data_IF_957432106375
#
_entry.id   IF_957432106375
#
_cell.length_a   1.000
_cell.length_b   1.000
_cell.length_c   1.000
_cell.angle_alpha   90.00
_cell.angle_beta   90.00
_cell.angle_gamma   90.00
#
_symmetry.space_group_name_H-M   'P 1'
#
loop_
_entity.id
_entity.type
_entity.pdbx_description
1 polymer ?
#
# COMPACT_ATOMS: atom_id res chain seq x y z
N UNK A 1 -6.07 31.51 -25.16
CA UNK A 1 -6.95 31.57 -24.54
C UNK A 1 -8.21 30.28 -24.68
N UNK A 2 -7.59 29.13 -24.24
CA UNK A 2 -8.33 27.75 -24.42
C UNK A 2 -9.32 28.10 -23.03
N UNK A 3 -10.97 28.11 -23.19
CA UNK A 3 -11.68 28.23 -21.67
C UNK A 3 -11.39 26.87 -20.83
N UNK A 4 -10.84 26.05 -19.95
CA UNK A 4 -11.39 25.27 -19.55
C UNK A 4 -13.00 24.50 -19.19
N UNK A 5 -13.58 24.01 -19.80
CA UNK A 5 -14.72 23.92 -19.75
C UNK A 5 -15.43 23.37 -18.17
N UNK A 6 -15.92 24.65 -17.42
CA UNK A 6 -16.94 24.12 -16.80
C UNK A 6 -16.90 23.57 -15.03
N UNK A 7 -16.01 24.53 -14.51
CA UNK A 7 -16.53 24.57 -13.13
C UNK A 7 -17.36 25.14 -12.96
N UNK A 8 -18.04 24.48 -12.60
CA UNK A 8 -19.88 24.96 -11.82
C UNK A 8 -18.98 26.43 -10.55
N UNK A 9 -19.07 27.05 -11.32
CA UNK A 9 -18.61 28.01 -9.77
C UNK A 9 -19.34 28.17 -8.34
N UNK A 10 -19.48 27.56 -7.55
CA UNK A 10 -19.96 27.21 -6.28
C UNK A 10 -20.51 28.43 -5.56
N UNK A 11 -21.68 29.22 -5.88
CA UNK A 11 -22.15 30.39 -4.86
C UNK A 11 -21.37 30.65 -3.84
N UNK A 12 -21.00 29.43 -3.08
CA UNK A 12 -20.59 29.45 -1.71
C UNK A 12 -19.66 29.88 -1.72
N UNK A 13 -18.30 29.93 -2.53
CA UNK A 13 -17.13 30.07 -2.37
C UNK A 13 -15.97 28.67 -2.29
N UNK A 14 -14.87 28.72 -1.83
CA UNK A 14 -13.88 26.94 -2.67
C UNK A 14 -14.11 26.24 -1.65
N UNK A 15 -14.39 24.75 -2.01
CA UNK A 15 -14.44 23.73 -1.35
C UNK A 15 -13.40 23.13 -0.07
N UNK A 16 -12.43 23.88 -0.66
CA UNK A 16 -11.12 23.37 0.10
C UNK A 16 -9.89 24.68 -0.06
N UNK A 17 -8.97 24.43 0.97
CA UNK A 17 -7.76 25.92 0.64
C UNK A 17 -6.45 24.90 1.26
N UNK A 18 -5.70 25.41 0.92
CA UNK A 18 -4.14 24.82 1.44
C UNK A 18 -3.87 24.93 2.60
N UNK A 19 -3.19 24.35 3.42
CA UNK A 19 -2.98 24.02 4.64
C UNK A 19 -1.04 24.66 4.29
N UNK A 20 -0.41 24.46 5.43
CA UNK A 20 0.86 25.15 5.88
C UNK A 20 1.91 24.35 4.99
N UNK A 21 1.76 23.19 4.60
CA UNK A 21 2.33 22.07 3.50
C UNK A 21 1.68 21.62 2.31
N UNK A 22 1.04 22.91 1.91
CA UNK A 22 0.11 22.74 0.53
C UNK A 22 -0.34 21.25 0.52
N UNK A 23 -1.05 20.79 1.51
CA UNK A 23 -2.39 19.55 1.16
C UNK A 23 -3.49 20.10 1.14
N UNK A 24 -4.41 19.89 0.31
CA UNK A 24 -5.89 20.54 0.14
C UNK A 24 -6.16 20.12 1.49
N UNK A 25 -7.40 20.90 1.92
CA UNK A 25 -8.18 20.48 3.36
C UNK A 25 -9.27 21.03 3.10
N UNK A 26 -10.51 20.61 3.90
CA UNK A 26 -11.81 21.37 3.58
C UNK A 26 -12.37 22.26 4.41
N UNK A 27 -12.59 23.05 3.43
CA UNK A 27 -12.95 24.79 4.39
C UNK A 27 -14.27 24.69 5.26
N UNK A 28 -15.01 24.28 4.82
CA UNK A 28 -16.41 23.44 5.69
C UNK A 28 -16.33 22.04 5.70
N UNK A 29 -15.92 21.10 6.65
CA UNK A 29 -16.64 19.55 6.35
C UNK A 29 -17.45 18.89 6.54
N UNK A 30 -18.48 20.04 7.31
CA UNK A 30 -20.08 19.61 7.11
C UNK A 30 -20.40 19.51 6.03
N UNK A 31 -20.86 21.02 5.15
CA UNK A 31 -21.52 21.05 3.81
C UNK A 31 -20.37 20.13 2.98
N UNK A 32 -19.24 20.09 2.93
CA UNK A 32 -18.67 18.94 1.68
C UNK A 32 -19.69 17.73 2.75
N UNK A 33 -19.39 17.14 3.73
CA UNK A 33 -20.04 15.72 3.96
C UNK A 33 -21.80 16.08 3.26
N UNK A 34 -22.40 16.78 3.43
CA UNK A 34 -23.83 16.88 2.80
C UNK A 34 -23.83 16.81 1.78
N UNK A 35 -23.38 17.50 0.54
CA UNK A 35 -22.51 17.49 -0.62
C UNK A 35 -22.43 16.06 -1.28
N UNK A 36 -21.35 15.51 -0.59
CA UNK A 36 -21.13 14.10 -0.87
C UNK A 36 -22.07 13.25 -0.90
N UNK A 37 -22.98 12.65 0.24
CA UNK A 37 -23.85 12.50 0.67
C UNK A 37 -25.23 12.29 -0.13
N UNK A 38 -25.03 13.44 -0.76
CA UNK A 38 -26.06 13.70 -2.10
C UNK A 38 -25.65 13.71 -3.53
N UNK A 39 -24.64 13.20 -3.94
CA UNK A 39 -24.00 12.83 -5.04
C UNK A 39 -24.45 12.01 -5.60
N UNK A 40 -24.69 11.66 -6.88
CA UNK A 40 -24.88 10.64 -7.79
C UNK A 40 -24.15 10.85 -8.75
N UNK A 41 -22.80 10.93 -9.00
CA UNK A 41 -22.14 10.55 -10.08
C UNK A 41 -22.55 9.76 -11.29
N UNK A 42 -22.43 10.25 -12.49
CA UNK A 42 -22.68 9.06 -13.22
C UNK A 42 -21.35 8.94 -15.05
N UNK A 43 -20.91 10.22 -14.80
CA UNK A 43 -19.67 10.65 -16.05
C UNK A 43 -18.47 10.38 -15.15
N UNK A 44 -17.28 10.87 -16.00
CA UNK A 44 -16.15 10.88 -15.29
C UNK A 44 -15.96 12.20 -14.54
N UNK A 45 -16.17 12.88 -14.58
CA UNK A 45 -15.98 14.46 -13.97
C UNK A 45 -17.18 14.31 -12.78
N UNK A 46 -17.97 13.90 -12.59
CA UNK A 46 -19.04 13.36 -11.31
C UNK A 46 -18.29 12.61 -10.58
N UNK A 47 -17.85 11.41 -11.27
CA UNK A 47 -16.71 10.34 -10.54
C UNK A 47 -15.70 10.52 -9.74
N UNK A 48 -14.88 11.38 -10.73
CA UNK A 48 -13.37 12.24 -10.48
C UNK A 48 -13.69 12.65 -8.98
N UNK A 49 -14.30 14.18 -9.29
CA UNK A 49 -14.99 15.09 -8.32
C UNK A 49 -15.54 14.56 -7.02
N UNK A 50 -16.10 13.90 -7.11
CA UNK A 50 -16.94 13.28 -5.46
C UNK A 50 -15.96 12.35 -5.46
N UNK A 51 -14.93 11.84 -5.47
CA UNK A 51 -14.12 10.90 -5.08
C UNK A 51 -12.94 12.09 -4.66
N UNK A 52 -12.31 12.91 -5.41
CA UNK A 52 -11.67 13.91 -4.24
C UNK A 52 -12.38 14.91 -3.20
N UNK A 53 -13.46 14.37 -3.37
CA UNK A 53 -14.68 15.44 -2.20
C UNK A 53 -14.36 14.50 -1.27
N UNK A 54 -14.62 12.93 -1.03
CA UNK A 54 -14.66 11.87 0.04
C UNK A 54 -13.00 11.96 0.00
N UNK A 55 -11.86 12.09 -0.54
CA UNK A 55 -10.48 12.06 0.07
C UNK A 55 -10.18 13.17 1.08
N UNK A 56 -11.19 14.66 0.58
CA UNK A 56 -10.88 15.76 1.63
C UNK A 56 -11.32 15.65 3.35
N UNK A 57 -12.26 15.03 2.81
CA UNK A 57 -13.01 14.44 4.63
C UNK A 57 -12.26 12.98 4.82
N UNK A 58 -11.64 12.62 4.85
CA UNK A 58 -10.73 11.21 4.79
C UNK A 58 -11.41 10.22 4.81
N UNK A 59 -12.33 10.22 4.35
CA UNK A 59 -12.98 8.80 3.61
C UNK A 59 -12.08 7.96 2.39
N UNK A 60 -11.32 7.75 2.79
CA UNK A 60 -10.26 7.03 1.68
C UNK A 60 -10.49 6.01 0.67
N UNK A 61 -11.63 5.00 1.38
CA UNK A 61 -12.02 3.79 0.60
C UNK A 61 -12.98 3.99 -0.27
N UNK A 62 -13.98 5.60 0.12
CA UNK A 62 -14.49 5.69 -0.97
C UNK A 62 -14.65 6.47 -2.02
N UNK A 63 -12.98 7.04 -1.79
CA UNK A 63 -12.47 8.28 -2.64
C UNK A 63 -11.69 7.44 -4.04
N UNK A 64 -11.02 6.04 -3.00
CA UNK A 64 -10.51 4.89 -4.19
C UNK A 64 -11.69 4.51 -5.07
N UNK A 65 -12.79 4.09 -4.21
CA UNK A 65 -14.01 3.62 -5.28
C UNK A 65 -14.31 4.17 -6.43
N UNK A 66 -14.89 5.96 -6.18
CA UNK A 66 -15.10 6.53 -7.23
C UNK A 66 -14.37 6.57 -7.96
N UNK A 67 -12.84 7.31 -7.83
CA UNK A 67 -11.98 7.01 -8.90
C UNK A 67 -11.55 5.99 -9.48
N UNK A 68 -11.71 5.00 -9.18
CA UNK A 68 -11.63 3.82 -9.66
C UNK A 68 -13.29 3.76 -11.18
N UNK A 69 -14.47 4.09 -11.01
CA UNK A 69 -14.85 4.58 -11.86
C UNK A 69 -15.09 5.76 -12.79
N UNK A 70 -14.21 6.83 -12.28
CA UNK A 70 -13.73 7.73 -13.15
C UNK A 70 -12.42 7.10 -13.95
N UNK A 71 -11.67 5.96 -13.78
CA UNK A 71 -10.44 5.13 -14.24
C UNK A 71 -11.27 4.53 -15.52
N UNK A 72 -12.28 3.35 -15.15
CA UNK A 72 -13.28 2.89 -16.47
C UNK A 72 -13.87 3.61 -17.20
N UNK A 73 -14.23 5.18 -17.01
CA UNK A 73 -15.14 6.07 -18.14
C UNK A 73 -13.82 6.40 -18.95
N UNK A 74 -12.58 6.45 -18.59
CA UNK A 74 -11.22 7.41 -19.53
C UNK A 74 -11.45 7.48 -20.86
N UNK A 75 -11.76 7.97 -21.57
CA UNK A 75 -11.28 8.43 -23.25
C UNK A 75 -9.84 8.92 -23.47
N UNK A 76 -9.50 9.61 -23.05
CA UNK A 76 -8.11 10.17 -22.96
C UNK A 76 -6.71 9.97 -21.91
N UNK A 77 -5.63 10.02 -22.46
CA UNK A 77 -4.44 9.78 -21.93
C UNK A 77 -4.35 10.84 -20.46
N UNK A 78 -4.90 12.00 -21.37
CA UNK A 78 -5.13 13.45 -20.09
C UNK A 78 -5.23 13.07 -19.06
N UNK A 79 -7.13 12.36 -18.83
CA UNK A 79 -7.90 12.12 -18.05
C UNK A 79 -7.15 10.97 -17.36
N UNK A 80 -6.94 10.07 -17.90
CA UNK A 80 -6.26 9.16 -17.10
C UNK A 80 -4.92 9.38 -16.48
N UNK A 81 -4.51 10.05 -16.38
CA UNK A 81 -3.03 10.77 -15.66
C UNK A 81 -3.88 11.43 -14.83
N UNK A 82 -4.89 12.75 -15.18
CA UNK A 82 -5.57 13.49 -14.00
C UNK A 82 -5.77 12.54 -12.71
N UNK A 83 -6.42 10.96 -12.96
CA UNK A 83 -7.20 10.10 -12.25
C UNK A 83 -6.01 9.55 -11.20
N UNK A 84 -5.16 9.26 -12.14
CA UNK A 84 -3.70 8.90 -11.42
C UNK A 84 -3.26 9.51 -10.44
N UNK A 85 -2.77 11.05 -10.63
CA UNK A 85 -2.66 12.25 -9.60
C UNK A 85 -3.35 12.49 -8.80
N UNK A 86 -4.77 12.24 -8.54
CA UNK A 86 -5.60 12.03 -7.59
C UNK A 86 -5.89 10.82 -6.81
N UNK A 87 -5.85 9.50 -7.37
CA UNK A 87 -5.56 8.28 -6.85
C UNK A 87 -3.88 8.68 -6.07
N UNK A 88 -2.67 8.89 -6.60
CA UNK A 88 -1.88 9.43 -5.81
C UNK A 88 -1.77 10.19 -4.71
N UNK A 89 -2.66 11.09 -5.02
CA UNK A 89 -3.21 12.13 -3.62
C UNK A 89 -4.44 11.65 -2.59
N UNK A 90 -4.97 10.71 -3.01
CA UNK A 90 -5.82 9.63 -1.64
C UNK A 90 -4.50 8.79 -1.06
N UNK A 91 -3.75 8.02 -1.82
CA UNK A 91 -2.92 7.65 -1.17
C UNK A 91 -1.75 8.24 0.02
N UNK A 92 -1.47 9.53 -0.86
CA UNK A 92 -0.71 10.33 0.12
C UNK A 92 -1.20 10.81 1.25
N UNK A 93 -2.26 11.32 1.48
CA UNK A 93 -3.12 11.73 1.93
C UNK A 93 -3.47 10.48 3.50
N UNK A 94 -4.08 9.18 3.04
CA UNK A 94 -3.42 8.15 3.72
C UNK A 94 -2.44 7.70 4.46
N UNK A 95 -1.14 8.40 4.21
CA UNK A 95 0.06 8.12 3.98
C UNK A 95 1.02 6.61 3.01
N UNK A 96 0.08 6.55 2.75
CA UNK A 96 0.98 5.38 1.91
C UNK A 96 1.79 5.77 0.95
N UNK A 97 3.27 6.53 1.10
CA UNK A 97 4.02 7.13 0.42
C UNK A 97 4.26 6.43 -0.90
N UNK A 98 4.76 5.55 -0.94
CA UNK A 98 5.30 4.53 -1.81
C UNK A 98 3.97 4.22 -2.86
N UNK A 99 2.61 4.31 -2.51
CA UNK A 99 1.93 3.70 -4.21
C UNK A 99 1.79 5.20 -4.47
N UNK A 100 1.45 5.89 -3.80
CA UNK A 100 1.42 7.57 -3.93
C UNK A 100 2.60 7.69 -5.42
N UNK A 101 3.54 7.52 -4.83
CA UNK A 101 5.04 7.97 -5.54
C UNK A 101 4.89 7.46 -7.16
N UNK A 102 4.61 5.64 -7.18
CA UNK A 102 4.16 5.10 -8.24
C UNK A 102 3.38 5.90 -9.00
N UNK A 103 2.11 6.42 -8.49
CA UNK A 103 1.35 6.36 -9.60
C UNK A 103 1.94 8.13 -9.83
N UNK A 104 2.51 8.59 -9.23
CA UNK A 104 3.22 9.99 -9.79
C UNK A 104 4.31 10.08 -10.62
N UNK A 105 5.23 8.92 -10.73
CA UNK A 105 5.84 8.88 -11.61
C UNK A 105 5.56 8.48 -12.31
N UNK A 106 4.63 6.95 -12.73
CA UNK A 106 3.25 6.61 -13.57
C UNK A 106 2.82 8.15 -14.29
N UNK A 107 2.46 8.93 -13.40
CA UNK A 107 1.92 10.25 -14.51
C UNK A 107 2.71 10.64 -15.12
N UNK A 108 3.47 11.22 -14.53
CA UNK A 108 5.40 12.49 -15.33
C UNK A 108 5.85 11.36 -16.49
N UNK A 109 5.73 10.09 -16.19
CA UNK A 109 6.02 9.12 -17.58
C UNK A 109 5.32 9.41 -18.50
N UNK A 110 4.03 9.23 -18.51
CA UNK A 110 2.85 9.13 -19.85
C UNK A 110 2.47 10.68 -19.71
N UNK A 111 2.61 11.58 -18.77
CA UNK A 111 3.05 12.62 -19.42
C UNK A 111 3.77 13.54 -20.20
N UNK A 112 5.38 12.90 -20.09
CA UNK A 112 6.31 13.03 -20.87
C UNK A 112 5.84 12.67 -22.32
N UNK A 113 5.56 11.17 -22.38
CA UNK A 113 5.37 11.12 -23.89
C UNK A 113 4.05 11.28 -24.59
N UNK A 114 3.15 11.80 -24.21
CA UNK A 114 1.67 11.74 -24.73
C UNK A 114 0.44 12.99 -24.44
N UNK A 115 1.04 13.36 -23.40
CA UNK A 115 0.26 14.59 -22.90
C UNK A 115 1.04 15.46 -22.02
N UNK A 116 1.75 16.28 -23.04
CA UNK A 116 2.77 17.54 -22.34
C UNK A 116 2.05 18.67 -21.91
N UNK A 117 0.69 18.46 -21.88
CA UNK A 117 -0.20 19.94 -21.25
C UNK A 117 -0.53 19.50 -19.45
N UNK A 118 -0.26 18.47 -19.46
CA UNK A 118 -0.67 18.30 -17.81
C UNK A 118 0.82 17.62 -17.02
N UNK A 119 2.00 17.59 -18.17
CA UNK A 119 3.36 17.44 -17.26
C UNK A 119 3.62 18.33 -16.05
N UNK A 120 3.16 19.69 -16.29
CA UNK A 120 3.46 20.87 -15.12
C UNK A 120 2.68 20.29 -13.74
N UNK A 121 1.55 19.80 -13.93
CA UNK A 121 1.08 18.77 -13.01
C UNK A 121 1.54 18.12 -12.54
N UNK A 122 1.94 16.93 -13.20
CA UNK A 122 2.41 15.64 -12.99
C UNK A 122 3.99 16.11 -12.05
N UNK A 123 4.77 16.82 -12.75
CA UNK A 123 5.83 16.98 -12.02
C UNK A 123 5.98 17.50 -10.23
N UNK A 124 4.83 19.01 -10.26
CA UNK A 124 4.92 19.38 -8.88
C UNK A 124 4.22 18.06 -8.22
N UNK A 125 3.27 17.48 -8.45
CA UNK A 125 2.69 16.25 -6.95
C UNK A 125 3.92 15.52 -7.10
N UNK A 126 4.66 15.16 -7.71
CA UNK A 126 5.97 14.10 -7.64
C UNK A 126 6.86 14.76 -6.63
N UNK A 127 6.97 16.22 -7.13
CA UNK A 127 8.13 16.64 -5.79
C UNK A 127 7.53 17.53 -4.91
N UNK A 128 6.66 17.66 -4.47
CA UNK A 128 5.83 17.45 -3.21
C UNK A 128 5.98 16.26 -2.73
N UNK A 129 5.70 14.81 -3.30
CA UNK A 129 5.46 13.93 -2.38
C UNK A 129 6.91 13.28 -2.39
N UNK A 130 8.26 13.92 -2.98
CA UNK A 130 9.44 13.48 -2.35
C UNK A 130 9.78 14.34 -1.46
N UNK A 131 9.32 15.62 -1.34
CA UNK A 131 10.11 16.70 -0.66
C UNK A 131 9.18 16.08 0.86
N UNK A 132 8.29 15.57 0.91
CA UNK A 132 7.55 15.26 2.49
C UNK A 132 7.87 13.44 2.90
N UNK A 133 9.09 13.04 2.19
CA UNK A 133 9.31 12.34 2.08
C UNK A 133 11.55 12.10 2.30
N UNK A 134 11.54 13.93 2.37
CA UNK A 134 13.17 14.39 2.68
C UNK A 134 13.83 14.19 1.84
N UNK A 135 13.37 13.76 0.46
CA UNK A 135 14.12 13.24 -1.13
C UNK A 135 14.77 14.68 -1.42
N UNK A 136 15.28 15.84 -0.94
CA UNK A 136 15.06 16.93 -0.55
C UNK A 136 15.63 17.59 -2.71
N UNK A 137 17.20 16.58 -2.51
CA UNK A 137 17.80 17.14 -4.30
C UNK A 137 16.70 16.62 -5.21
N UNK A 138 16.45 15.05 -5.74
CA UNK A 138 15.01 15.09 -6.43
C UNK A 138 13.89 16.26 -6.50
N UNK A 139 13.15 16.35 -5.28
CA UNK A 139 11.85 17.17 -5.49
C UNK A 139 12.57 18.15 -5.72
N UNK A 140 13.39 18.68 -5.26
CA UNK A 140 14.05 20.25 -5.78
C UNK A 140 13.98 20.35 -7.29
N UNK A 141 14.44 18.97 -8.30
CA UNK A 141 14.65 18.99 -9.71
C UNK A 141 13.53 19.20 -10.42
N UNK A 142 12.55 18.53 -9.78
CA UNK A 142 11.15 18.28 -10.52
C UNK A 142 10.10 19.34 -10.21
N UNK A 143 9.88 20.04 -9.09
CA UNK A 143 9.92 20.98 -8.56
C UNK A 143 10.15 22.40 -9.43
N UNK A 144 11.83 22.44 -10.10
CA UNK A 144 12.47 23.49 -10.98
C UNK A 144 11.69 22.81 -12.04
N UNK A 145 11.64 21.96 -12.68
CA UNK A 145 10.87 21.57 -14.18
C UNK A 145 9.67 21.89 -13.84
N UNK A 146 8.80 22.03 -12.87
CA UNK A 146 7.48 22.18 -13.35
C UNK A 146 7.18 23.72 -12.96
N UNK A 147 8.55 24.76 -12.36
CA UNK A 147 8.21 25.77 -12.41
C UNK A 147 8.72 26.47 -14.03
N UNK A 148 9.42 25.69 -14.82
CA UNK A 148 9.92 26.23 -15.77
C UNK A 148 8.56 26.18 -16.82
N UNK A 149 8.34 24.77 -16.31
CA UNK A 149 6.86 24.58 -17.86
C UNK A 149 5.83 25.48 -17.66
N UNK A 150 5.18 25.45 -16.10
CA UNK A 150 4.18 26.96 -15.88
C UNK A 150 4.51 28.06 -15.81
N UNK A 151 5.64 28.66 -16.38
CA UNK A 151 6.04 30.09 -16.59
C UNK A 151 6.14 30.37 -17.61
N UNK A 152 6.14 28.78 -18.55
CA UNK A 152 6.02 28.85 -19.84
C UNK A 152 4.79 28.60 -20.54
N UNK A 153 3.82 28.52 -20.20
CA UNK A 153 2.42 28.25 -19.96
C UNK A 153 1.49 29.08 -19.52
N UNK A 154 2.50 30.23 -18.86
CA UNK A 154 1.58 31.74 -18.01
C UNK A 154 0.56 31.44 -16.71
N UNK A 155 0.55 30.41 -16.20
CA UNK A 155 -0.48 30.79 -15.33
C UNK A 155 0.18 31.28 -14.05
N UNK A 156 -0.07 32.10 -13.67
CA UNK A 156 0.29 33.13 -12.62
C UNK A 156 -0.19 32.57 -10.93
N UNK A 157 -0.76 31.78 -10.89
CA UNK A 157 -1.44 31.09 -9.40
C UNK A 157 -0.22 29.27 -9.32
N UNK A 158 -0.16 28.97 -11.12
CA UNK A 158 0.44 27.82 -10.64
C UNK A 158 1.94 27.98 -10.45
N UNK A 159 2.60 29.05 -11.15
CA UNK A 159 4.04 29.62 -10.96
C UNK A 159 3.75 30.17 -9.72
N UNK A 160 2.76 30.46 -8.69
CA UNK A 160 3.23 31.00 -7.35
C UNK A 160 3.28 29.99 -6.63
N UNK A 161 2.34 28.61 -6.64
CA UNK A 161 1.84 27.86 -6.00
C UNK A 161 3.42 27.17 -6.20
N UNK A 162 4.21 26.78 -7.12
CA UNK A 162 5.78 26.46 -7.19
C UNK A 162 6.88 27.11 -6.69
N UNK A 163 6.65 28.30 -6.85
CA UNK A 163 7.99 28.76 -6.30
C UNK A 163 7.59 28.55 -4.74
N UNK A 164 6.62 29.48 -4.36
CA UNK A 164 5.91 28.73 -2.43
C UNK A 164 6.69 27.56 -2.48
N UNK A 165 6.23 26.26 -2.58
CA UNK A 165 6.91 24.68 -2.55
C UNK A 165 8.38 24.72 -2.55
N UNK A 166 9.39 25.61 -3.80
CA UNK A 166 10.78 25.40 -3.79
C UNK A 166 11.17 26.46 -2.99
N UNK A 167 10.70 27.47 -2.23
CA UNK A 167 10.96 28.19 -0.84
C UNK A 167 10.40 27.83 0.49
N UNK A 168 9.91 27.05 0.64
CA UNK A 168 9.68 26.08 2.15
C UNK A 168 10.06 24.48 1.67
N UNK A 169 10.87 24.22 0.58
CA UNK A 169 11.71 22.68 0.47
C UNK A 169 11.90 22.59 1.94
N UNK A 170 12.60 22.97 2.23
CA UNK A 170 13.26 22.52 3.99
C UNK A 170 12.10 22.22 4.83
N UNK A 171 11.04 22.94 4.34
CA UNK A 171 9.94 22.74 5.57
C UNK A 171 8.33 22.00 5.32
N UNK A 172 8.91 21.33 3.80
CA UNK A 172 7.94 20.10 3.76
C UNK A 172 8.61 18.80 3.96
N UNK A 173 9.51 18.41 4.21
CA UNK A 173 9.24 17.06 5.09
C UNK A 173 8.58 17.40 6.54
N UNK A 174 7.83 15.81 6.37
CA UNK A 174 6.62 16.15 7.47
C UNK A 174 7.67 15.26 8.88
N UNK A 175 7.95 16.00 9.67
CA UNK A 175 8.68 15.62 11.11
C UNK A 175 8.19 14.41 11.44
N UNK A 176 8.57 13.74 12.21
CA UNK A 176 9.04 12.46 12.95
C UNK A 176 8.04 12.75 13.83
N UNK A 177 6.88 12.39 14.44
CA UNK A 177 6.40 12.81 15.78
C UNK A 177 7.32 13.00 17.29
N UNK A 178 6.92 13.60 18.09
CA UNK A 178 8.08 14.03 19.03
C UNK A 178 8.90 12.94 19.86
N UNK A 179 7.52 11.74 20.14
CA UNK A 179 8.11 10.49 20.47
C UNK A 179 9.09 9.27 19.76
N UNK A 180 8.93 9.60 18.23
CA UNK A 180 9.82 8.87 17.76
C UNK A 180 11.22 9.73 17.45
N UNK A 181 11.31 10.72 17.18
CA UNK A 181 12.50 12.18 17.11
C UNK A 181 12.87 11.74 18.50
N UNK A 182 12.30 11.85 19.70
CA UNK A 182 12.80 11.19 20.86
C UNK A 182 13.83 10.05 21.13
N UNK A 183 13.49 8.82 20.35
CA UNK A 183 13.88 7.29 20.40
C UNK A 183 15.25 7.72 19.09
N UNK A 184 14.94 8.13 18.41
CA UNK A 184 15.87 8.04 17.09
C UNK A 184 16.98 9.15 17.33
N UNK A 185 16.33 10.29 17.88
CA UNK A 185 17.49 11.52 17.62
C UNK A 185 17.82 12.28 17.26
N UNK A 186 18.65 13.27 17.08
CA UNK A 186 18.48 14.48 16.26
C UNK A 186 18.85 14.34 14.78
N UNK A 187 19.87 13.68 14.43
CA UNK A 187 19.85 13.09 13.46
C UNK A 187 20.23 11.58 13.25
N UNK A 188 18.88 11.18 12.63
CA UNK A 188 18.83 9.53 12.61
C UNK A 188 19.65 9.22 11.02
N UNK A 189 20.43 8.28 11.10
CA UNK A 189 20.60 7.37 10.03
C UNK A 189 19.90 6.16 9.80
N UNK A 190 19.94 6.70 8.37
CA UNK A 190 18.82 6.06 7.45
C UNK A 190 19.66 5.04 6.83
N UNK A 191 19.53 3.72 7.15
CA UNK A 191 20.16 2.62 6.06
C UNK A 191 19.43 2.66 4.63
N UNK A 192 20.18 2.19 3.41
CA UNK A 192 19.61 1.97 2.34
C UNK A 192 18.83 0.62 2.14
N UNK A 193 19.62 -0.70 3.65
CA UNK A 193 18.37 -1.72 3.06
C UNK A 193 17.22 -1.39 4.13
N UNK A 194 16.49 -2.11 2.96
CA UNK A 194 15.32 -2.23 3.16
C UNK A 194 15.00 -3.84 2.74
N UNK A 195 14.05 -4.14 4.09
CA UNK A 195 13.62 -5.68 4.01
C UNK A 195 12.41 -5.64 3.71
N UNK A 196 11.86 -6.22 2.28
CA UNK A 196 10.51 -5.89 1.71
C UNK A 196 10.34 -4.91 0.61
N UNK A 197 9.54 -5.44 -0.92
CA UNK A 197 9.30 -4.64 -1.74
C UNK A 197 8.64 -3.34 -2.09
N UNK A 198 8.10 -3.54 -0.81
CA UNK A 198 7.04 -2.47 -0.69
C UNK A 198 7.53 -0.97 -0.34
N UNK A 199 9.04 -0.81 -0.19
CA UNK A 199 9.62 0.64 -0.22
C UNK A 199 9.29 1.44 1.17
N UNK A 200 8.48 0.88 2.50
CA UNK A 200 7.80 1.48 3.20
C UNK A 200 8.91 1.05 4.71
N UNK A 201 9.47 0.85 4.77
CA UNK A 201 10.19 0.29 5.69
C UNK A 201 11.67 0.66 5.85
N UNK A 202 12.20 1.34 6.69
CA UNK A 202 13.81 1.58 6.73
C UNK A 202 14.82 1.10 7.79
N UNK A 203 15.47 0.50 7.71
CA UNK A 203 16.38 0.48 9.29
C UNK A 203 16.94 1.25 9.27
N UNK A 204 17.20 1.57 11.09
CA UNK A 204 17.33 3.22 11.41
C UNK A 204 18.60 3.20 12.35
N UNK A 205 19.30 3.71 12.07
CA UNK A 205 20.83 3.88 13.62
C UNK A 205 20.97 2.27 14.26
N UNK A 206 20.91 1.40 12.97
CA UNK A 206 21.25 -0.09 12.65
C UNK A 206 20.60 -0.79 14.05
N UNK A 207 19.30 -0.28 14.45
CA UNK A 207 18.61 -0.79 15.82
C UNK A 207 17.21 -0.70 15.62
N UNK A 208 16.86 0.16 14.80
CA UNK A 208 15.18 0.27 14.56
C UNK A 208 14.56 0.05 13.21
N UNK A 209 13.54 -0.93 13.11
CA UNK A 209 12.73 -0.69 11.72
C UNK A 209 11.70 0.25 12.27
N UNK A 210 11.66 0.96 11.20
CA UNK A 210 11.07 2.49 11.47
C UNK A 210 10.20 2.21 9.89
N UNK A 211 8.37 2.22 10.77
CA UNK A 211 7.22 1.86 9.24
C UNK A 211 6.75 3.06 9.58
N UNK A 212 6.50 3.68 8.34
CA UNK A 212 4.85 4.98 8.32
C UNK A 212 3.99 4.51 7.33
N UNK A 213 2.62 5.51 7.47
CA UNK A 213 1.58 5.97 7.22
C UNK A 213 0.92 4.47 7.46
N UNK A 214 -0.43 4.39 6.56
CA UNK A 214 -1.65 3.27 6.76
C UNK A 214 -1.11 2.13 7.37
N UNK A 215 -0.39 1.41 6.24
CA UNK A 215 0.43 0.16 6.47
C UNK A 215 1.07 -0.26 7.90
N UNK A 216 1.50 1.23 8.42
CA UNK A 216 2.07 0.94 9.69
C UNK A 216 1.45 0.81 11.26
N UNK A 217 -0.20 2.13 11.10
CA UNK A 217 -1.37 1.92 11.87
C UNK A 217 -1.70 0.94 11.40
N UNK A 218 -2.18 0.27 10.43
CA UNK A 218 -2.74 -1.10 10.12
C UNK A 218 -1.99 -2.54 11.07
N UNK A 219 -0.68 -2.18 10.72
CA UNK A 219 0.32 -3.65 11.36
C UNK A 219 0.37 -3.50 12.47
N UNK A 220 -0.02 -2.10 13.29
CA UNK A 220 0.34 -1.49 14.61
C UNK A 220 -1.25 -2.29 15.67
N UNK A 221 -2.34 -1.88 15.08
CA UNK A 221 -3.24 -2.50 15.88
C UNK A 221 -3.05 -4.24 15.41
N UNK A 222 -2.53 -4.76 14.76
CA UNK A 222 -2.46 -6.75 14.49
C UNK A 222 -1.24 -6.88 15.14
N UNK A 223 -0.31 -6.24 15.33
CA UNK A 223 0.72 -6.29 16.29
C UNK A 223 0.32 -6.67 18.03
N UNK A 224 -0.65 -5.19 18.53
CA UNK A 224 -1.12 -5.59 19.97
C UNK A 224 -1.97 -6.81 20.22
N UNK A 225 -2.79 -6.91 18.89
CA UNK A 225 -4.02 -7.76 19.22
C UNK A 225 -3.52 -9.50 18.94
N UNK A 226 -2.42 -10.24 18.18
CA UNK A 226 -1.56 -10.97 18.15
C UNK A 226 -0.97 -11.10 19.33
N UNK A 227 0.02 -9.94 20.13
CA UNK A 227 0.36 -10.38 21.02
C UNK A 227 -0.27 -10.68 22.21
N UNK A 228 -1.55 -9.86 22.50
CA UNK A 228 -2.26 -11.04 23.65
C UNK A 228 -2.96 -12.09 23.36
N UNK A 229 -2.53 -12.82 22.33
CA UNK A 229 -2.68 -14.20 21.63
C UNK A 229 -1.13 -15.00 21.70
N UNK A 230 -0.37 -14.25 22.54
CA UNK A 230 0.83 -14.95 22.55
C UNK A 230 1.73 -15.37 20.98
N UNK A 231 1.43 -14.59 20.48
CA UNK A 231 2.30 -15.29 19.06
C UNK A 231 3.46 -14.40 18.87
N UNK A 232 5.11 -14.72 19.41
CA UNK A 232 5.86 -13.86 19.58
C UNK A 232 6.11 -13.22 17.85
N UNK A 233 6.35 -11.66 18.53
CA UNK A 233 6.61 -10.65 17.49
C UNK A 233 7.62 -9.83 18.09
N UNK A 234 7.89 -8.61 16.65
CA UNK A 234 9.18 -7.69 17.15
C UNK A 234 8.41 -6.77 18.59
N UNK A 235 9.39 -6.17 19.01
CA UNK A 235 8.85 -5.44 20.66
C UNK A 235 8.40 -4.12 19.45
N UNK A 236 7.46 -3.28 19.92
CA UNK A 236 7.03 -2.27 19.73
C UNK A 236 7.78 -0.87 20.71
N UNK A 237 8.52 -0.24 20.29
CA UNK A 237 9.00 0.72 20.98
C UNK A 237 8.46 2.15 21.11
N UNK A 238 7.70 2.64 19.96
CA UNK A 238 6.88 3.81 19.68
C UNK A 238 6.09 3.56 18.67
N UNK A 239 4.72 3.77 19.01
CA UNK A 239 3.21 3.91 18.15
C UNK A 239 3.43 5.83 18.33
N UNK A 240 3.49 6.52 17.34
CA UNK A 240 2.99 8.31 17.79
C UNK A 240 2.47 8.51 15.95
N UNK A 241 1.04 8.84 16.35
CA UNK A 241 0.38 9.25 14.56
C UNK A 241 0.44 8.30 13.97
N UNK A 242 1.15 8.30 12.83
CA UNK A 242 1.03 7.21 11.52
C UNK A 242 2.69 6.41 11.61
N UNK A 243 3.40 6.43 12.70
CA UNK A 243 4.95 6.30 12.66
C UNK A 243 4.80 4.66 13.41
N UNK A 244 5.20 3.64 13.11
CA UNK A 244 5.88 2.69 13.82
C UNK A 244 7.00 2.37 13.86
N UNK A 245 7.68 2.50 15.43
CA UNK A 245 9.17 1.89 15.68
C UNK A 245 9.32 0.30 15.95
N UNK A 246 9.67 -0.55 15.47
CA UNK A 246 9.77 -1.99 16.15
C UNK A 246 11.32 -2.02 16.57
N UNK A 247 11.68 -2.87 17.60
CA UNK A 247 13.19 -3.01 18.05
C UNK A 247 13.63 -4.17 16.72
N UNK A 248 14.71 -4.32 16.56
CA UNK A 248 15.17 -5.39 15.81
C UNK A 248 15.45 -6.27 17.01
N UNK A 249 14.83 -7.78 16.38
CA UNK A 249 14.64 -8.83 17.33
C UNK A 249 16.09 -9.46 17.03
N UNK A 250 16.88 -9.45 16.84
CA UNK A 250 18.57 -9.64 16.35
C UNK A 250 18.33 -11.38 15.83
N UNK A 251 17.15 -12.12 15.46
CA UNK A 251 17.08 -12.97 14.74
C UNK A 251 17.03 -12.89 13.41
N UNK A 252 17.48 -14.26 12.41
CA UNK A 252 17.45 -14.57 10.94
C UNK A 252 16.44 -15.23 10.33
N UNK A 253 15.50 -14.01 9.33
CA UNK A 253 14.81 -14.66 9.01
C UNK A 253 15.28 -16.37 8.61
N UNK A 254 14.19 -17.49 8.29
CA UNK A 254 13.81 -18.87 7.85
C UNK A 254 14.52 -18.79 6.67
N UNK A 255 13.90 -17.79 5.43
CA UNK A 255 13.92 -17.89 4.44
C UNK A 255 16.23 -18.03 3.82
N UNK A 256 16.96 -17.17 5.18
CA UNK A 256 18.39 -17.16 4.87
C UNK A 256 19.11 -18.56 5.45
N UNK A 257 18.56 -19.68 5.82
CA UNK A 257 19.12 -20.59 6.25
C UNK A 257 19.17 -21.08 5.36
N UNK A 258 20.91 -21.58 5.19
CA UNK A 258 21.39 -22.71 3.88
C UNK A 258 21.20 -24.13 4.12
N UNK A 259 20.47 -24.80 4.65
CA UNK A 259 19.89 -25.48 5.57
C UNK A 259 18.48 -26.01 5.73
N UNK A 260 17.60 -26.47 5.44
CA UNK A 260 16.44 -27.11 5.76
C UNK A 260 15.89 -27.40 7.59
N UNK A 261 17.25 -27.57 7.63
CA UNK A 261 16.96 -28.31 9.17
C UNK A 261 16.74 -29.94 9.14
N UNK A 262 16.03 -30.45 9.98
CA UNK A 262 15.41 -31.54 10.14
C UNK A 262 15.12 -32.11 11.42
N UNK A 263 13.71 -32.56 11.23
CA UNK A 263 12.83 -32.95 12.40
C UNK A 263 12.07 -31.91 12.80
N UNK A 264 12.23 -31.58 14.40
CA UNK A 264 11.20 -30.52 15.12
C UNK A 264 11.85 -29.46 14.50
N UNK A 265 13.34 -28.98 14.18
CA UNK A 265 14.14 -28.15 14.02
C UNK A 265 13.94 -27.59 11.89
N UNK A 266 13.01 -28.62 11.39
CA UNK A 266 12.97 -28.02 9.73
C UNK A 266 11.88 -26.78 9.59
N UNK A 267 12.61 -26.18 8.66
CA UNK A 267 11.87 -24.51 8.27
C UNK A 267 10.63 -25.07 8.35
N UNK A 268 9.90 -26.28 8.06
CA UNK A 268 8.49 -26.58 7.22
C UNK A 268 7.86 -27.08 8.51
N UNK A 269 8.63 -27.73 9.48
CA UNK A 269 7.87 -27.99 10.63
C UNK A 269 7.62 -26.75 11.39
N UNK A 270 8.38 -25.94 11.76
CA UNK A 270 8.78 -24.41 12.40
C UNK A 270 7.60 -23.97 12.08
N UNK A 271 7.32 -23.58 10.49
CA UNK A 271 6.20 -22.84 10.08
C UNK A 271 4.75 -23.60 10.19
N UNK A 272 5.05 -24.87 10.07
CA UNK A 272 3.86 -25.84 9.97
C UNK A 272 3.20 -25.47 11.71
N UNK A 273 3.72 -25.67 12.72
CA UNK A 273 3.31 -25.51 14.26
C UNK A 273 3.07 -24.01 14.03
N UNK A 274 3.77 -22.72 13.64
CA UNK A 274 3.41 -21.63 14.34
C UNK A 274 2.02 -21.24 13.17
N UNK A 275 1.50 -21.82 12.35
CA UNK A 275 0.61 -21.29 11.30
C UNK A 275 -0.51 -22.17 11.94
N UNK A 276 -0.35 -23.43 12.58
CA UNK A 276 -1.48 -24.08 13.23
C UNK A 276 -1.85 -23.25 14.04
N UNK A 277 -0.79 -22.83 15.25
CA UNK A 277 -1.52 -21.85 16.28
C UNK A 277 -2.19 -20.41 15.96
N UNK A 278 -1.58 -20.24 14.76
CA UNK A 278 -2.00 -18.68 14.54
C UNK A 278 -3.42 -18.49 14.06
N UNK A 279 -4.13 -19.98 13.17
CA UNK A 279 -5.09 -20.72 12.56
C UNK A 279 -5.71 -21.14 13.53
N UNK A 280 -5.75 -21.89 15.02
CA UNK A 280 -6.03 -21.90 15.83
C UNK A 280 -6.73 -20.84 17.00
N UNK A 281 -6.53 -19.51 16.59
CA UNK A 281 -7.25 -18.33 17.24
C UNK A 281 -8.44 -18.53 16.81
N UNK A 282 -9.59 -18.34 18.18
CA UNK A 282 -10.99 -18.15 16.98
C UNK A 282 -11.38 -17.13 16.46
N UNK A 283 -11.91 -17.20 15.25
CA UNK A 283 -12.27 -16.58 14.23
C UNK A 283 -13.21 -15.18 15.26
N UNK A 284 -14.13 -15.46 15.98
CA UNK A 284 -15.26 -14.88 16.50
C UNK A 284 -14.41 -13.35 17.37
N UNK A 285 -12.94 -13.87 17.88
CA UNK A 285 -12.18 -12.29 18.49
C UNK A 285 -11.26 -11.69 17.13
N UNK A 286 -11.59 -12.06 16.32
CA UNK A 286 -10.57 -11.20 15.27
C UNK A 286 -11.42 -10.04 14.80
N UNK A 287 -10.99 -9.09 14.96
CA UNK A 287 -11.46 -7.55 14.41
C UNK A 287 -11.58 -7.54 12.96
N UNK A 288 -10.43 -7.90 12.21
CA UNK A 288 -9.89 -7.73 11.02
C UNK A 288 -11.06 -8.51 9.86
N UNK A 289 -11.27 -7.99 8.85
CA UNK A 289 -11.18 -8.96 7.91
C UNK A 289 -10.28 -8.90 6.37
N UNK A 290 -10.57 -10.00 6.39
CA UNK A 290 -9.19 -10.64 5.08
C UNK A 290 -10.14 -11.95 4.02
N UNK A 291 -11.70 -11.75 4.33
CA UNK A 291 -12.41 -12.24 3.19
C UNK A 291 -12.19 -12.09 1.89
N UNK A 292 -12.62 -13.00 0.73
CA UNK A 292 -12.32 -12.63 -0.16
C UNK A 292 -12.81 -11.31 -0.77
N UNK A 293 -14.25 -10.86 -0.34
CA UNK A 293 -14.67 -9.88 -0.76
C UNK A 293 -13.84 -8.75 -0.35
N UNK A 294 -12.94 -8.47 0.88
CA UNK A 294 -12.10 -7.87 0.70
C UNK A 294 -10.77 -7.34 -0.05
N UNK A 295 -9.83 -8.67 0.03
CA UNK A 295 -9.01 -8.92 -1.13
C UNK A 295 -9.27 -8.45 -2.43
N UNK A 296 -10.25 -9.74 -3.24
CA UNK A 296 -10.44 -9.33 -4.31
C UNK A 296 -11.35 -7.91 -4.96
N UNK A 297 -11.28 -7.27 -3.64
CA UNK A 297 -11.58 -5.21 -3.89
C UNK A 297 -10.66 -4.71 -4.02
N UNK A 298 -9.84 -5.24 -3.50
CA UNK A 298 -8.04 -4.58 -3.41
C UNK A 298 -7.21 -4.92 -4.42
N UNK A 299 -7.00 -6.34 -4.85
CA UNK A 299 -6.33 -6.82 -6.10
C UNK A 299 -7.43 -6.23 -7.53
N UNK A 300 -8.72 -5.77 -7.66
CA UNK A 300 -9.03 -4.79 -8.92
C UNK A 300 -8.37 -3.66 -8.21
N UNK A 301 -7.95 -2.80 -7.71
CA UNK A 301 -7.66 -1.12 -7.61
C UNK A 301 -6.15 -1.62 -8.23
N UNK A 302 -5.47 -2.90 -7.81
CA UNK A 302 -3.98 -2.92 -8.39
C UNK A 302 -3.75 -2.74 -9.94
N UNK A 303 -5.03 -3.92 -10.45
CA UNK A 303 -5.34 -4.33 -12.08
C UNK A 303 -5.54 -2.62 -12.68
N UNK A 304 -6.58 -1.79 -12.00
CA UNK A 304 -7.34 -1.04 -12.50
C UNK A 304 -6.19 0.48 -12.44
N UNK A 305 -5.11 0.28 -11.73
CA UNK A 305 -4.20 1.66 -11.55
C UNK A 305 -2.72 0.72 -12.15
N UNK A 306 -2.95 -0.22 -12.55
CA UNK A 306 -1.70 -1.07 -13.24
C UNK A 306 -0.68 -0.81 -11.97
N UNK A 307 -0.89 -1.30 -11.13
CA UNK A 307 0.27 -1.43 -9.73
C UNK A 307 0.54 -3.12 -9.81
N UNK A 308 0.43 -3.99 -10.17
CA UNK A 308 0.49 -5.07 -9.86
C UNK A 308 1.70 -5.34 -11.11
N UNK A 309 2.95 -5.36 -10.45
CA UNK A 309 4.37 -5.89 -11.04
C UNK A 309 4.65 -7.16 -11.53
N UNK A 310 4.77 -6.90 -12.99
CA UNK A 310 4.41 -8.41 -13.87
C UNK A 310 5.95 -8.84 -14.06
N UNK A 311 6.36 -8.68 -13.31
CA UNK A 311 8.08 -9.20 -13.39
C UNK A 311 8.10 -10.01 -12.17
N UNK A 312 6.80 -9.92 -10.86
CA UNK A 312 7.08 -10.62 -10.04
C UNK A 312 6.18 -12.29 -10.20
N UNK A 313 5.53 -11.90 -11.59
CA UNK A 313 4.54 -13.20 -12.27
C UNK A 313 5.58 -14.20 -12.47
N UNK A 314 5.10 -15.53 -11.61
CA UNK A 314 5.45 -16.81 -11.71
C UNK A 314 5.76 -17.12 -13.19
N UNK A 315 6.60 -17.93 -13.54
CA UNK A 315 6.83 -18.06 -14.74
C UNK A 315 5.88 -19.07 -16.41
N UNK A 316 4.81 -19.18 -15.12
CA UNK A 316 3.80 -20.03 -15.69
C UNK A 316 2.66 -18.87 -16.19
N UNK A 317 2.66 -17.64 -15.93
CA UNK A 317 1.59 -16.57 -15.91
C UNK A 317 2.22 -15.36 -16.40
N UNK A 318 3.34 -15.93 -17.01
CA UNK A 318 4.14 -14.10 -17.70
C UNK A 318 3.18 -13.80 -19.04
N UNK A 319 2.38 -14.60 -19.38
CA UNK A 319 1.56 -15.02 -20.87
C UNK A 319 0.37 -13.97 -20.46
N UNK A 320 -0.32 -13.69 -19.24
CA UNK A 320 -1.74 -13.66 -19.17
C UNK A 320 -1.61 -12.11 -18.43
N UNK A 321 -2.48 -11.58 -18.68
CA UNK A 321 -2.89 -9.90 -18.14
C UNK A 321 -3.17 -9.78 -16.80
N UNK A 322 -2.83 -8.99 -15.71
CA UNK A 322 -3.43 -8.65 -14.78
C UNK A 322 -5.19 -8.58 -14.67
N UNK A 323 -5.82 -8.39 -15.71
CA UNK A 323 -7.03 -8.08 -15.88
C UNK A 323 -7.60 -9.61 -16.49
N UNK A 324 -6.90 -10.39 -16.56
CA UNK A 324 -7.15 -12.00 -17.17
C UNK A 324 -7.47 -12.81 -15.88
N UNK A 325 -6.30 -12.56 -14.89
CA UNK A 325 -6.15 -13.05 -13.79
C UNK A 325 -7.29 -12.78 -12.65
N UNK A 326 -7.27 -11.14 -12.94
CA UNK A 326 -8.77 -10.90 -12.22
C UNK A 326 -10.11 -11.67 -12.30
N UNK A 327 -10.08 -11.21 -13.90
CA UNK A 327 -11.30 -12.11 -14.40
C UNK A 327 -11.66 -13.47 -14.13
N UNK A 328 -10.11 -14.54 -14.05
CA UNK A 328 -10.67 -15.69 -13.65
C UNK A 328 -10.48 -15.66 -12.36
N UNK A 329 -10.02 -14.87 -11.23
CA UNK A 329 -10.40 -14.83 -9.63
C UNK A 329 -11.46 -14.67 -9.55
N UNK A 330 -11.96 -13.85 -10.03
CA UNK A 330 -13.59 -13.67 -9.71
C UNK A 330 -14.60 -14.48 -10.79
N UNK A 331 -14.57 -15.55 -11.71
CA UNK A 331 -14.79 -16.46 -11.88
C UNK A 331 -14.96 -18.38 -11.27
N UNK A 332 -13.97 -17.67 -10.43
CA UNK A 332 -13.41 -19.78 -9.89
C UNK A 332 -13.28 -19.37 -8.24
N UNK A 333 -14.16 -18.31 -8.47
CA UNK A 333 -13.98 -17.73 -6.48
C UNK A 333 -14.23 -19.26 -5.22
N UNK A 334 -13.84 -19.25 -4.85
CA UNK A 334 -13.85 -20.82 -4.28
C UNK A 334 -15.33 -20.73 -2.98
N UNK A 335 -15.92 -21.57 -2.76
CA UNK A 335 -17.31 -21.10 -1.58
C UNK A 335 -18.06 -22.54 -1.22
N UNK A 336 -17.88 -22.41 -0.01
CA UNK A 336 -17.73 -21.84 1.00
C UNK A 336 -16.44 -21.49 1.51
N UNK A 337 -15.71 -19.97 1.85
CA UNK A 337 -14.74 -20.35 2.76
C UNK A 337 -14.25 -21.01 3.67
N UNK A 338 -12.88 -21.39 3.94
CA UNK A 338 -12.61 -22.41 5.62
C UNK A 338 -11.57 -21.16 6.30
N UNK A 339 -13.05 -20.49 6.85
CA UNK A 339 -12.46 -19.40 7.64
C UNK A 339 -11.28 -20.08 8.91
N UNK A 340 -10.38 -19.16 8.86
CA UNK A 340 -9.39 -18.72 10.30
C UNK A 340 -8.55 -17.38 10.34
N UNK A 341 -7.95 -17.41 11.55
CA UNK A 341 -7.53 -16.02 11.40
C UNK A 341 -5.71 -16.41 10.69
N UNK A 342 -6.08 -15.74 9.43
CA UNK A 342 -4.79 -16.06 8.27
C UNK A 342 -3.92 -14.88 8.77
N UNK A 343 -2.41 -15.24 8.67
CA UNK A 343 -1.61 -13.85 8.47
C UNK A 343 -1.73 -13.17 6.91
N UNK A 344 -2.21 -13.69 6.44
CA UNK A 344 -2.19 -13.15 4.66
C UNK A 344 -1.10 -12.77 3.62
N UNK A 345 0.16 -13.13 4.46
CA UNK A 345 1.21 -13.24 3.64
C UNK A 345 2.21 -14.33 4.11
N UNK A 346 1.90 -15.29 4.39
CA UNK A 346 2.63 -16.42 5.33
C UNK A 346 3.94 -17.05 4.69
N UNK A 347 4.92 -16.48 5.04
CA UNK A 347 6.05 -17.02 3.85
C UNK A 347 7.60 -17.16 4.71
N UNK A 348 8.43 -17.92 3.93
CA UNK A 348 9.66 -18.38 5.10
C UNK A 348 10.27 -16.63 5.54
N UNK A 349 10.29 -15.75 4.67
CA UNK A 349 10.91 -14.35 5.00
C UNK A 349 9.91 -13.61 5.90
N UNK A 350 9.07 -13.83 6.33
CA UNK A 350 8.11 -13.25 7.16
C UNK A 350 8.25 -14.07 8.86
N UNK A 351 8.92 -14.98 8.84
CA UNK A 351 9.17 -15.96 10.25
C UNK A 351 10.32 -16.10 10.43
N UNK A 352 11.20 -15.57 11.76
CA UNK A 352 12.51 -15.21 12.42
C UNK A 352 12.76 -16.87 12.91
N UNK A 353 13.86 -16.85 13.50
CA UNK A 353 14.54 -17.70 14.13
C UNK A 353 13.38 -17.68 15.23
N UNK A 354 13.31 -18.56 16.07
CA UNK A 354 12.39 -18.50 17.03
C UNK A 354 11.05 -18.05 16.93
N UNK A 355 10.49 -18.47 15.81
CA UNK A 355 9.12 -18.50 15.79
C UNK A 355 8.61 -17.00 15.44
N UNK A 356 9.06 -15.80 15.47
CA UNK A 356 9.06 -14.72 15.42
C UNK A 356 8.30 -13.97 14.55
N UNK A 357 6.91 -13.95 14.17
CA UNK A 357 6.11 -13.67 12.99
C UNK A 357 6.71 -12.23 12.72
N UNK A 358 6.60 -11.76 11.49
CA UNK A 358 6.81 -10.17 10.34
C UNK A 358 5.94 -9.82 10.06
N UNK A 359 5.50 -8.34 9.49
CA UNK A 359 4.95 -8.29 8.39
C UNK A 359 3.40 -8.75 8.79
N UNK A 360 2.66 -8.33 9.85
CA UNK A 360 1.48 -8.98 9.85
C UNK A 360 0.63 -7.81 9.38
N UNK A 361 0.61 -6.91 8.85
CA UNK A 361 -0.13 -5.89 8.02
C UNK A 361 -1.60 -6.56 7.59
N UNK A 362 -1.29 -7.76 6.58
CA UNK A 362 -2.45 -8.18 5.82
C UNK A 362 -3.37 -9.24 6.73
N UNK A 363 -3.41 -9.36 8.28
CA UNK A 363 -3.60 -10.28 8.88
C UNK A 363 -5.05 -9.95 8.99
N UNK A 364 -6.00 -10.85 9.12
CA UNK A 364 -7.53 -11.22 9.04
C UNK A 364 -8.38 -12.06 9.08
N UNK A 365 -9.24 -12.58 9.06
CA UNK A 365 -10.13 -13.34 8.76
C UNK A 365 -10.49 -14.22 7.41
N UNK A 366 -10.02 -14.77 7.21
CA UNK A 366 -9.75 -15.30 5.38
C UNK A 366 -9.72 -16.60 5.34
N UNK A 367 -9.58 -17.60 4.84
CA UNK A 367 -9.73 -18.44 4.15
C UNK A 367 -8.19 -19.09 4.54
N UNK A 368 -8.36 -20.61 5.02
CA UNK A 368 -6.99 -21.00 5.49
C UNK A 368 -6.14 -21.03 4.04
N UNK A 369 -6.35 -21.27 3.31
CA UNK A 369 -5.45 -21.49 1.62
C UNK A 369 -5.10 -20.17 1.55
N UNK A 370 -5.41 -19.04 1.72
CA UNK A 370 -4.32 -17.78 1.42
C UNK A 370 -3.19 -17.92 1.91
N UNK A 371 -3.15 -18.49 3.25
CA UNK A 371 -1.87 -18.66 4.39
C UNK A 371 -1.13 -20.07 3.66
N UNK A 372 -2.01 -21.11 3.26
CA UNK A 372 -1.29 -22.28 3.05
C UNK A 372 -0.37 -22.07 1.68
N UNK A 373 -1.22 -21.58 0.48
CA UNK A 373 -0.64 -21.70 -1.07
C UNK A 373 1.09 -20.58 -0.90
N UNK A 374 0.81 -19.39 0.28
CA UNK A 374 2.47 -18.99 -0.11
C UNK A 374 3.05 -19.74 0.45
N UNK A 375 3.37 -20.40 1.90
CA UNK A 375 3.61 -21.30 2.52
C UNK A 375 3.95 -22.49 1.92
N UNK A 376 3.43 -22.96 0.99
CA UNK A 376 3.81 -24.37 0.02
C UNK A 376 4.89 -23.92 -1.17
N UNK A 377 4.28 -22.51 -1.99
CA UNK A 377 5.10 -21.94 -2.98
C UNK A 377 6.44 -21.53 -2.56
N UNK A 378 6.92 -21.13 -1.34
CA UNK A 378 7.94 -20.50 -0.91
C UNK A 378 9.05 -21.91 -0.78
N UNK A 379 8.07 -22.75 0.80
CA UNK A 379 8.35 -24.26 1.00
C UNK A 379 9.26 -24.36 -0.33
N UNK A 380 7.82 -25.05 -1.42
CA UNK A 380 8.99 -25.70 -2.69
C UNK A 380 10.00 -25.16 -2.71
N UNK A 381 10.02 -24.37 -3.49
CA UNK A 381 10.94 -23.46 -4.50
C UNK A 381 12.42 -23.32 -3.59
N UNK A 382 12.60 -22.67 -1.99
CA UNK A 382 13.84 -22.50 -1.50
C UNK A 382 14.07 -23.87 -0.76
N UNK A 383 13.65 -24.76 -0.15
CA UNK A 383 13.72 -26.34 0.47
C UNK A 383 12.97 -27.41 0.38
N UNK A 384 12.49 -27.35 -1.09
CA UNK A 384 12.44 -28.83 -1.74
C UNK A 384 11.01 -29.36 -0.83
N UNK A 385 10.19 -30.22 -1.69
CA UNK A 385 8.96 -31.20 -1.39
C UNK A 385 9.30 -32.14 -0.12
N UNK A 386 10.33 -32.23 0.75
CA UNK A 386 10.42 -32.45 1.93
C UNK A 386 10.18 -31.87 3.16
N UNK A 387 10.10 -30.30 2.91
CA UNK A 387 9.79 -29.16 3.65
C UNK A 387 8.36 -28.92 3.69
N UNK A 388 7.79 -29.44 2.23
CA UNK A 388 6.53 -29.41 2.62
C UNK A 388 5.61 -30.37 2.84
N UNK A 389 6.34 -31.87 2.78
CA UNK A 389 5.89 -32.38 3.93
C UNK A 389 6.03 -31.97 5.07
N UNK A 390 6.65 -32.00 5.34
CA UNK A 390 6.79 -31.11 7.22
C UNK A 390 6.15 -30.22 7.69
N UNK A 391 5.80 -29.68 7.00
CA UNK A 391 5.09 -28.25 6.81
C UNK A 391 3.48 -28.59 7.42
N UNK A 392 3.04 -29.39 6.17
CA UNK A 392 1.66 -30.26 6.49
C UNK A 392 1.19 -31.23 7.63
N UNK A 393 2.68 -32.04 7.78
CA UNK A 393 2.04 -32.63 9.00
C UNK A 393 2.50 -32.17 10.28
N UNK A 394 3.40 -30.93 10.40
CA UNK A 394 3.50 -30.40 11.85
C UNK A 394 1.78 -29.40 11.66
N UNK A 395 1.73 -28.38 10.61
CA UNK A 395 0.05 -27.81 10.15
C UNK A 395 -1.12 -28.84 10.86
N UNK A 396 -0.65 -30.45 10.22
CA UNK A 396 -1.79 -31.12 10.78
C UNK A 396 -3.06 -31.41 9.76
N UNK A 397 -2.95 -31.03 8.71
CA UNK A 397 -3.51 -31.19 7.21
C UNK A 397 -3.20 -32.44 6.13
N UNK A 398 -3.93 -33.26 5.70
CA UNK A 398 -3.14 -34.61 5.84
C UNK A 398 -3.44 -34.45 3.91
N UNK A 399 -4.74 -33.88 3.47
CA UNK A 399 -4.81 -33.83 2.04
C UNK A 399 -5.54 -32.65 2.24
N UNK A 400 -4.68 -31.75 1.59
CA UNK A 400 -4.64 -30.14 1.36
C UNK A 400 -5.76 -30.15 -0.41
N UNK A 401 -6.37 -29.35 -0.57
CA UNK A 401 -6.83 -28.83 -2.02
C UNK A 401 -6.08 -28.76 -2.55
N UNK A 402 -5.89 -29.01 -3.81
CA UNK A 402 -4.85 -28.67 -4.62
C UNK A 402 -5.71 -27.31 -5.63
N UNK A 403 -6.99 -27.25 -5.64
CA UNK A 403 -7.67 -26.32 -6.51
C UNK A 403 -7.68 -24.64 -5.80
N UNK A 404 -7.49 -25.13 -4.12
CA UNK A 404 -7.43 -23.61 -3.65
C UNK A 404 -6.33 -23.17 -3.09
N UNK A 405 -5.20 -24.48 -3.04
CA UNK A 405 -3.87 -24.20 -3.20
C UNK A 405 -3.44 -22.90 -4.15
N UNK A 406 -3.90 -23.72 -5.65
CA UNK A 406 -3.47 -22.93 -7.16
C UNK A 406 -4.62 -21.04 -6.97
N UNK A 407 -5.64 -21.48 -6.52
CA UNK A 407 -6.59 -20.07 -6.51
C UNK A 407 -6.13 -18.88 -5.47
N UNK A 408 -5.55 -19.91 -4.63
CA UNK A 408 -4.71 -18.56 -3.53
C UNK A 408 -3.24 -18.14 -4.09
N UNK A 409 -2.52 -19.18 -4.78
CA UNK A 409 -1.18 -18.54 -5.41
C UNK A 409 -1.73 -17.61 -6.51
N UNK A 410 -2.39 -17.85 -7.24
CA UNK A 410 -2.64 -17.02 -8.69
C UNK A 410 -3.57 -15.59 -8.27
N UNK A 411 -3.98 -15.72 -6.87
CA UNK A 411 -4.61 -14.36 -6.16
C UNK A 411 -3.22 -13.34 -5.67
N UNK A 412 -2.30 -14.49 -5.15
CA UNK A 412 -1.13 -13.10 -4.71
C UNK A 412 -0.14 -12.41 -6.08
N UNK A 413 -0.61 -12.81 -7.04
CA UNK A 413 -0.19 -12.63 -8.41
C UNK A 413 -0.21 -10.97 -8.62
N UNK A 414 -1.28 -10.62 -7.25
CA UNK A 414 -2.03 -9.29 -7.53
C UNK A 414 -1.63 -8.25 -7.03
N UNK A 415 -0.73 -8.85 -5.73
CA UNK A 415 -0.22 -8.11 -4.52
C UNK A 415 1.44 -7.96 -4.38
#
# INVERSE_FOLDING_TARGET
MVSVPGQAVDRDGPLYRFDERERMIPVDPERLAARLAKAEPVDFAGYRQTGIEAMLLGRYDQALDLLDRALELVDTEERRITVWINLGDVYRYQGDAFTAETLYRRAVEHARVAAPDVLSFAVQHLGKALAEQDQLTEAHALLREALDLRTAEGDSEQIESTRVALERLAALPIPLPPKVAALLGTEPTWSDEHEGQSGGVAFVNEAYWVKRGPKAVVEHERLNWLRDRGIRLPEILVFDGDVLVLADAGASSLAARDDAGSGDASVGAVMGELLRRLHGIPVAECPFDGRLDVVLAQARRQVIEGLVDLDDFEEENREITPEDVLAQLIAERPDPEDLVVAHGDFTPPNVLEGSILLDVGALGVADRYRDLALAVRDLRDDFGEAEVTAFFTAYGLAEPDPRRLEYYRLLDELF
#
